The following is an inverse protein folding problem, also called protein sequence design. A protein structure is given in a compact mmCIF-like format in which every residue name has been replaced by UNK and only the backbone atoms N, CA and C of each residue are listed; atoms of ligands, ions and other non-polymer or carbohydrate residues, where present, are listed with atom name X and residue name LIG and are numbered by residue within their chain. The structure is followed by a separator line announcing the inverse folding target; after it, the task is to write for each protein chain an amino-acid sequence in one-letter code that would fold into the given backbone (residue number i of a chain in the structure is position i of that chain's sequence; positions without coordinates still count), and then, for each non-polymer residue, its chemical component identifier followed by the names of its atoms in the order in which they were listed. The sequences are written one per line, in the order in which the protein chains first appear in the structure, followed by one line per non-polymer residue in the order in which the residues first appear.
data_IF_920207921201
#
_entry.id   IF_920207921201
#
_cell.length_a   1.000
_cell.length_b   1.000
_cell.length_c   1.000
_cell.angle_alpha   90.00
_cell.angle_beta   90.00
_cell.angle_gamma   90.00
#
_symmetry.space_group_name_H-M   'P 1'
#
loop_
_entity.id
_entity.type
_entity.pdbx_description
1 polymer ?
#
# COMPACT_ATOMS: atom_id res chain seq x y z
N UNK A 1 6.07 6.77 4.03
CA UNK A 1 7.10 6.70 4.62
C UNK A 1 7.91 6.13 3.82
N UNK A 2 7.23 5.24 2.74
CA UNK A 2 7.81 3.98 1.73
C UNK A 2 7.99 5.01 0.54
N UNK A 3 7.83 6.10 -0.07
CA UNK A 3 7.72 7.28 -1.36
C UNK A 3 9.16 7.36 -0.70
N UNK A 4 9.27 8.18 0.18
CA UNK A 4 11.04 8.79 0.49
C UNK A 4 12.18 7.36 0.23
N UNK A 5 11.30 6.19 1.04
CA UNK A 5 12.44 5.50 1.10
C UNK A 5 13.04 4.81 -0.55
N UNK A 6 11.74 4.79 -1.34
CA UNK A 6 11.86 4.39 -3.35
C UNK A 6 12.76 5.86 -3.28
N UNK A 7 12.43 7.23 -3.58
CA UNK A 7 13.67 7.97 -3.72
C UNK A 7 14.86 7.87 -2.91
N UNK A 8 15.01 7.46 -2.06
CA UNK A 8 16.45 7.11 -1.59
C UNK A 8 17.16 6.24 -1.96
N UNK A 9 16.19 4.82 -2.33
CA UNK A 9 17.00 3.82 -3.26
C UNK A 9 17.41 4.19 -4.50
N UNK A 10 16.32 5.02 -5.31
CA UNK A 10 16.92 6.04 -6.73
C UNK A 10 17.69 6.37 -6.65
N UNK A 11 17.86 7.62 -5.39
CA UNK A 11 18.82 8.29 -5.60
C UNK A 11 20.84 7.96 -4.89
N UNK A 12 20.24 6.81 -3.80
CA UNK A 12 21.56 6.34 -3.44
C UNK A 12 21.79 5.23 -4.42
N UNK A 13 22.41 5.26 -6.18
CA UNK A 13 23.09 3.95 -6.87
C UNK A 13 23.89 3.27 -6.02
N UNK A 14 23.98 1.52 -5.98
CA UNK A 14 24.57 0.48 -5.91
C UNK A 14 25.86 0.58 -6.31
N UNK A 15 26.05 1.70 -6.78
CA UNK A 15 27.54 1.95 -6.68
C UNK A 15 28.34 2.44 -6.54
N UNK A 16 27.72 3.28 -5.54
CA UNK A 16 28.53 4.56 -4.74
C UNK A 16 28.59 3.94 -3.13
N UNK A 17 27.59 3.26 -2.84
CA UNK A 17 27.19 2.94 -1.37
C UNK A 17 26.52 1.17 -1.33
N UNK A 18 26.64 -0.02 -1.59
CA UNK A 18 26.29 -1.46 -1.75
C UNK A 18 25.24 -1.72 -0.42
N UNK A 19 25.98 -1.15 1.22
CA UNK A 19 25.49 -1.54 1.85
C UNK A 19 24.25 -0.95 2.68
N UNK A 20 24.62 0.73 2.00
CA UNK A 20 23.58 1.68 2.82
C UNK A 20 22.21 1.40 1.70
N UNK A 21 22.39 0.78 -0.12
CA UNK A 21 21.07 0.38 -1.06
C UNK A 21 20.43 -0.50 -0.23
N UNK A 22 21.24 -1.27 -0.21
CA UNK A 22 20.13 -2.65 0.14
C UNK A 22 19.86 -2.70 1.90
N UNK A 23 20.39 -1.78 3.13
CA UNK A 23 19.17 -1.47 3.96
C UNK A 23 17.96 -0.97 3.99
N UNK A 24 18.21 0.32 2.93
CA UNK A 24 16.87 1.40 1.91
C UNK A 24 16.11 1.04 1.37
N UNK A 25 16.68 -0.14 0.52
CA UNK A 25 15.49 -1.52 0.15
C UNK A 25 14.76 -2.07 1.05
N UNK A 26 15.40 -2.98 1.36
CA UNK A 26 14.70 -4.23 2.96
C UNK A 26 13.74 -2.85 3.65
N UNK A 27 14.45 -1.48 3.81
CA UNK A 27 13.35 -0.89 4.68
C UNK A 27 11.70 -0.44 3.88
N UNK A 28 12.11 0.11 2.79
CA UNK A 28 11.53 0.41 1.63
C UNK A 28 9.94 -0.71 1.76
N UNK A 29 10.70 -2.20 1.68
CA UNK A 29 9.79 -3.07 1.98
C UNK A 29 9.06 -3.35 2.79
N UNK A 30 9.17 -3.04 4.34
CA UNK A 30 9.03 -3.30 5.38
C UNK A 30 7.81 -2.34 5.46
N UNK A 31 8.46 -0.97 4.89
CA UNK A 31 7.21 0.23 5.40
C UNK A 31 6.20 -0.07 4.03
N UNK A 32 6.20 -0.05 2.79
CA UNK A 32 5.08 -0.22 1.77
C UNK A 32 4.00 -1.63 2.87
N UNK A 33 4.93 -3.06 2.69
CA UNK A 33 3.84 -4.23 3.19
C UNK A 33 3.06 -3.60 4.06
N UNK A 34 3.63 -2.77 5.53
CA UNK A 34 2.96 -2.68 6.70
C UNK A 34 2.21 -1.65 6.26
N UNK A 35 2.22 -0.85 5.54
CA UNK A 35 1.29 0.45 4.88
C UNK A 35 0.28 -0.49 4.25
N UNK A 36 0.10 -1.29 3.64
CA UNK A 36 -0.69 -2.14 2.93
C UNK A 36 -1.17 -2.88 3.58
N UNK A 37 -0.90 -3.10 4.45
CA UNK A 37 -1.35 -4.54 5.68
C UNK A 37 -2.43 -3.58 6.86
N UNK A 38 -2.13 -2.33 6.99
CA UNK A 38 -2.71 -1.30 7.99
C UNK A 38 -3.71 -0.81 7.55
N UNK A 39 -3.73 -0.55 5.99
CA UNK A 39 -5.10 0.24 5.48
C UNK A 39 -5.90 -1.21 4.82
N UNK A 40 -5.56 -2.27 4.39
CA UNK A 40 -6.68 -3.56 4.45
C UNK A 40 -7.56 -3.98 5.25
N UNK A 41 -6.73 -3.67 6.88
CA UNK A 41 -7.37 -3.89 8.46
C UNK A 41 -8.50 -2.34 8.24
N UNK A 42 -7.56 -1.17 8.12
CA UNK A 42 -8.52 -0.09 8.07
C UNK A 42 -9.53 -0.17 7.27
N UNK A 43 -9.72 -0.84 5.82
CA UNK A 43 -10.76 -1.04 5.16
C UNK A 43 -11.74 -2.20 5.53
N UNK A 44 -11.64 -3.15 6.50
CA UNK A 44 -12.15 -4.28 6.46
C UNK A 44 -13.16 -4.00 8.31
N UNK A 45 -12.51 -3.30 8.97
CA UNK A 45 -13.22 -2.63 10.06
C UNK A 45 -14.30 -1.30 9.63
N UNK A 46 -14.00 -0.46 8.43
CA UNK A 46 -15.13 0.12 7.95
C UNK A 46 -15.61 -0.75 6.75
N UNK A 47 -15.80 -1.82 6.71
CA UNK A 47 -17.04 -2.74 5.49
C UNK A 47 -17.63 -3.20 7.06
N UNK A 48 -17.18 -3.68 8.00
CA UNK A 48 -18.00 -4.19 9.03
C UNK A 48 -19.01 -3.45 9.53
N UNK A 49 -18.90 -2.26 9.86
CA UNK A 49 -19.53 -1.04 10.13
C UNK A 49 -20.36 -0.52 8.54
N UNK A 50 -20.42 -1.09 7.91
CA UNK A 50 -21.71 -0.18 6.91
C UNK A 50 -21.87 -1.21 6.05
N UNK A 51 -23.27 -1.36 6.05
CA UNK A 51 -23.99 -2.73 5.30
C UNK A 51 -23.73 -2.67 3.92
N UNK A 52 -23.13 -2.57 2.86
CA UNK A 52 -22.91 -2.13 1.79
C UNK A 52 -21.63 -3.36 1.33
N UNK A 53 -22.29 -4.67 1.72
CA UNK A 53 -21.03 -5.54 1.80
C UNK A 53 -20.54 -5.96 0.21
N UNK A 54 -21.25 -5.92 -0.82
CA UNK A 54 -21.08 -5.99 -2.20
C UNK A 54 -19.41 -5.80 -3.10
N UNK A 55 -19.94 -4.39 -2.56
CA UNK A 55 -18.83 -3.21 -3.27
C UNK A 55 -17.94 -3.37 -2.66
N UNK A 56 -17.64 -3.41 -1.24
CA UNK A 56 -16.43 -3.47 -0.58
C UNK A 56 -15.30 -5.02 -0.54
N UNK A 57 -16.44 -6.24 -0.99
CA UNK A 57 -15.87 -7.31 -0.71
C UNK A 57 -15.10 -7.41 -2.22
N UNK A 58 -15.08 -6.89 -3.58
CA UNK A 58 -13.92 -6.72 -4.70
C UNK A 58 -12.94 -6.00 -4.33
N UNK A 59 -13.10 -5.03 -3.64
CA UNK A 59 -11.90 -4.25 -3.23
C UNK A 59 -11.05 -4.78 -2.22
N UNK A 60 -11.65 -5.77 -1.08
CA UNK A 60 -10.86 -6.48 -0.41
C UNK A 60 -9.97 -7.43 -0.66
N UNK A 61 -11.00 -8.18 -2.16
CA UNK A 61 -10.35 -9.14 -2.65
C UNK A 61 -9.16 -8.83 -3.41
N UNK A 62 -9.10 -7.54 -3.84
CA UNK A 62 -8.28 -6.87 -5.23
C UNK A 62 -7.11 -6.57 -3.95
N UNK A 63 -7.13 -6.04 -2.99
CA UNK A 63 -6.29 -5.39 -2.34
C UNK A 63 -5.34 -6.35 -1.30
N UNK A 64 -6.27 -7.46 -0.86
CA UNK A 64 -5.39 -8.62 -0.62
C UNK A 64 -4.60 -9.68 -1.45
N UNK A 65 -5.51 -9.70 -2.62
CA UNK A 65 -4.17 -10.36 -3.90
C UNK A 65 -3.00 -9.37 -3.93
N UNK A 66 -2.97 -8.55 -4.20
CA UNK A 66 -1.39 -7.32 -4.29
C UNK A 66 -1.12 -7.23 -3.15
N UNK A 67 -1.32 -7.69 -1.87
CA UNK A 67 -0.70 -7.65 -0.53
C UNK A 67 0.35 -9.37 -0.82
N UNK A 68 -0.55 -10.28 -1.22
CA UNK A 68 0.15 -11.07 -1.61
C UNK A 68 0.85 -11.76 -2.29
N UNK A 69 0.71 -11.12 -3.84
CA UNK A 69 2.25 -10.36 -4.80
C UNK A 69 2.92 -10.19 -4.09
N UNK A 70 2.62 -8.92 -3.40
CA UNK A 70 4.45 -8.34 -2.88
C UNK A 70 5.20 -8.85 -1.45
N UNK A 71 3.84 -9.81 -1.12
CA UNK A 71 4.92 -10.89 0.40
C UNK A 71 5.70 -11.83 -0.78
N UNK A 72 4.91 -12.76 -2.09
CA UNK A 72 5.00 -13.62 -2.49
C UNK A 72 6.95 -12.88 -3.33
N UNK A 73 6.28 -12.32 -4.25
CA UNK A 73 7.65 -11.27 -4.28
C UNK A 73 9.06 -10.94 -3.59
N UNK A 74 8.74 -10.30 -2.44
CA UNK A 74 9.82 -10.12 -1.05
C UNK A 74 10.02 -11.68 -0.78
N UNK A 75 9.63 -12.42 -0.94
CA UNK A 75 10.50 -13.86 -0.78
C UNK A 75 11.19 -14.41 -1.69
N UNK A 76 10.57 -14.64 -3.00
CA UNK A 76 11.64 -14.63 -3.68
C UNK A 76 12.59 -14.07 -4.20
N UNK A 77 12.68 -12.39 -3.55
CA UNK A 77 13.70 -11.99 -3.65
C UNK A 77 14.67 -11.54 -2.43
N UNK A 78 14.76 -12.42 -1.19
CA UNK A 78 15.34 -12.93 -0.14
C UNK A 78 15.62 -14.26 -0.72
N UNK A 79 15.37 -15.00 -1.56
CA UNK A 79 15.56 -16.39 -2.22
C UNK A 79 17.07 -16.21 -2.93
N UNK A 80 16.71 -14.83 -3.99
CA UNK A 80 17.32 -14.66 -5.03
C UNK A 80 18.85 -14.04 -4.37
N UNK A 81 18.51 -13.31 -3.18
CA UNK A 81 19.69 -12.60 -2.58
C UNK A 81 20.31 -13.49 -1.93
N UNK A 82 19.83 -14.32 -1.18
CA UNK A 82 20.71 -15.54 -0.49
C UNK A 82 21.46 -16.52 -1.99
N UNK A 83 20.71 -16.89 -3.09
CA UNK A 83 21.53 -17.81 -3.85
C UNK A 83 22.70 -16.91 -4.78
N UNK A 84 22.66 -15.31 -4.69
CA UNK A 84 23.62 -14.40 -5.09
C UNK A 84 24.50 -14.22 -4.66
N UNK A 85 24.62 -14.05 -3.21
CA UNK A 85 25.58 -14.13 -2.22
C UNK A 85 26.48 -15.86 -1.93
N UNK A 86 25.71 -16.75 -2.19
CA UNK A 86 26.44 -18.26 -1.86
C UNK A 86 27.21 -18.96 -3.33
N UNK A 87 26.47 -18.82 -4.29
CA UNK A 87 26.63 -19.18 -5.18
C UNK A 87 27.34 -18.40 -6.72
N UNK A 88 27.48 -17.14 -6.43
CA UNK A 88 28.12 -16.43 -7.60
C UNK A 88 28.02 -16.70 -8.97
N UNK A 89 26.72 -16.48 -9.56
CA UNK A 89 26.11 -16.66 -10.66
C UNK A 89 25.46 -15.09 -11.13
N UNK A 90 26.16 -14.82 -12.69
CA UNK A 90 25.86 -12.80 -12.58
C UNK A 90 24.78 -13.07 -13.29
N UNK A 91 23.90 -13.98 -13.30
CA UNK A 91 22.02 -13.59 -13.79
C UNK A 91 21.04 -13.31 -12.37
N UNK A 92 21.76 -13.06 -11.49
CA UNK A 92 21.00 -12.57 -9.96
C UNK A 92 20.49 -10.88 -9.97
N UNK A 93 21.35 -10.36 -10.77
CA UNK A 93 20.93 -9.28 -10.54
C UNK A 93 19.21 -8.63 -11.73
N UNK A 94 19.44 -9.40 -12.76
CA UNK A 94 18.59 -9.29 -13.68
C UNK A 94 17.04 -9.28 -12.53
N UNK A 95 16.84 -10.89 -12.29
CA UNK A 95 15.77 -11.49 -11.49
C UNK A 95 15.60 -10.20 -10.15
N UNK A 96 16.68 -9.92 -9.51
CA UNK A 96 16.82 -9.23 -8.50
C UNK A 96 16.01 -7.82 -9.04
N UNK A 97 16.42 -6.88 -10.24
CA UNK A 97 15.61 -5.71 -10.39
C UNK A 97 14.47 -5.89 -10.90
N UNK A 98 13.51 -7.03 -11.43
CA UNK A 98 12.12 -7.97 -11.94
C UNK A 98 11.55 -7.58 -10.72
N UNK A 99 12.35 -8.41 -9.69
CA UNK A 99 11.33 -7.98 -8.22
C UNK A 99 11.12 -6.84 -7.68
N UNK A 100 11.63 -6.41 -7.74
CA UNK A 100 12.06 -4.93 -7.34
C UNK A 100 10.60 -4.10 -8.15
N UNK A 101 10.79 -4.23 -9.12
CA UNK A 101 9.79 -3.67 -10.08
C UNK A 101 8.50 -4.05 -10.03
N UNK A 102 8.29 -5.44 -9.64
CA UNK A 102 6.68 -5.99 -9.33
C UNK A 102 6.36 -5.14 -8.20
N UNK A 103 7.46 -5.21 -6.82
CA UNK A 103 6.70 -4.88 -6.17
C UNK A 103 6.69 -2.90 -5.44
N UNK A 104 7.36 -2.02 -6.15
CA UNK A 104 7.12 -1.11 -6.58
C UNK A 104 5.80 -0.92 -7.60
N UNK A 105 6.02 -1.34 -8.62
CA UNK A 105 4.73 -1.15 -9.20
C UNK A 105 3.18 -1.89 -8.28
N UNK A 106 3.41 -3.20 -7.84
CA UNK A 106 2.20 -3.29 -6.76
C UNK A 106 2.10 -2.02 -5.83
N UNK A 107 3.12 -1.28 -5.16
CA UNK A 107 3.10 -0.18 -4.32
C UNK A 107 2.20 0.71 -5.23
N UNK A 108 3.04 1.19 -5.94
CA UNK A 108 1.90 2.25 -6.83
C UNK A 108 0.44 1.99 -7.17
N UNK A 109 0.33 0.90 -7.81
CA UNK A 109 -1.30 0.37 -7.82
C UNK A 109 -2.42 0.67 -6.75
N UNK A 110 -1.52 -0.05 -5.52
CA UNK A 110 -2.39 0.41 -4.23
C UNK A 110 -2.50 1.75 -3.96
N UNK A 111 -1.38 2.87 -4.26
CA UNK A 111 -1.86 4.10 -3.94
C UNK A 111 -3.05 4.50 -4.89
N UNK A 112 -2.93 4.02 -6.06
CA UNK A 112 -3.49 4.43 -7.12
C UNK A 112 -5.01 4.14 -6.47
N UNK A 113 -5.39 3.29 -6.21
CA UNK A 113 -7.15 2.52 -5.43
C UNK A 113 -7.22 3.11 -4.09
N UNK A 114 -6.52 4.07 -3.68
CA UNK A 114 -6.78 4.44 -2.52
C UNK A 114 -7.37 5.71 -2.90
N UNK A 115 -6.64 6.56 -3.85
CA UNK A 115 -6.83 7.92 -4.27
C UNK A 115 -7.95 7.78 -5.05
N UNK A 116 -8.46 6.69 -5.78
CA UNK A 116 -9.58 6.32 -6.81
C UNK A 116 -10.71 6.46 -5.76
N UNK A 117 -10.83 5.67 -4.87
CA UNK A 117 -11.87 5.62 -3.64
C UNK A 117 -12.21 6.64 -2.83
N UNK A 118 -11.04 7.76 -2.34
CA UNK A 118 -11.52 9.30 -1.82
C UNK A 118 -12.39 9.51 -2.56
N UNK A 119 -12.39 10.13 -4.08
CA UNK A 119 -13.62 10.86 -4.49
C UNK A 119 -15.24 10.58 -3.77
N UNK A 120 -15.40 9.29 -4.08
CA UNK A 120 -16.54 8.00 -3.40
C UNK A 120 -17.12 8.47 -2.02
N UNK A 121 -15.69 9.09 -1.23
CA UNK A 121 -16.35 8.86 0.35
C UNK A 121 -16.56 10.39 1.22
N UNK A 122 -16.05 11.37 -0.07
CA UNK A 122 -16.47 13.17 1.13
C UNK A 122 -17.58 13.26 0.20
N UNK A 123 -18.47 12.63 -0.32
CA UNK A 123 -19.78 13.21 -0.55
C UNK A 123 -20.74 12.16 0.01
N UNK A 124 -20.19 11.37 1.50
CA UNK A 124 -21.33 11.18 2.12
C UNK A 124 -21.52 11.69 3.30
N UNK A 125 -20.48 12.83 3.44
CA UNK A 125 -21.02 13.52 5.01
C UNK A 125 -21.85 14.85 4.76
N UNK A 126 -21.82 15.15 3.63
CA UNK A 126 -22.76 16.56 3.54
C UNK A 126 -24.44 16.26 3.48
N UNK A 127 -24.77 14.70 3.31
CA UNK A 127 -26.10 14.40 3.09
C UNK A 127 -26.59 14.33 3.91
N UNK A 128 -26.31 14.04 5.58
CA UNK A 128 -27.05 13.51 6.68
C UNK A 128 -27.03 14.68 7.62
N UNK A 129 -26.37 15.94 7.43
CA UNK A 129 -26.42 17.35 8.20
C UNK A 129 -27.38 18.20 8.11
N UNK A 130 -28.67 17.95 7.06
CA UNK A 130 -29.14 18.96 6.89
C UNK A 130 -31.28 18.57 7.49
N UNK A 131 -30.80 17.54 8.63
CA UNK A 131 -32.68 17.19 8.80
C UNK A 131 -32.01 17.33 10.53
N UNK A 132 -31.66 18.16 11.36
CA UNK A 132 -32.24 18.68 12.71
C UNK A 132 -31.91 19.98 13.14
N UNK A 133 -33.21 20.23 13.83
CA UNK A 133 -33.06 21.77 14.57
C UNK A 133 -33.11 23.21 13.92
N UNK A 134 -34.60 23.47 13.85
CA UNK A 134 -35.31 24.63 13.95
C UNK A 134 -36.60 24.86 13.72
N UNK A 135 -37.12 23.88 14.41
CA UNK A 135 -39.06 24.12 14.80
C UNK A 135 -39.83 24.10 15.85
N UNK A 136 -38.66 24.86 17.03
CA UNK A 136 -39.04 24.77 18.11
C UNK A 136 -39.13 26.48 18.82
N UNK A 137 -38.46 27.34 18.23
CA UNK A 137 -38.17 28.96 18.25
C UNK A 137 -38.77 29.87 18.64
N UNK A 138 -40.29 29.78 18.35
CA UNK A 138 -41.04 31.10 18.59
C UNK A 138 -42.51 30.43 19.11
N UNK A 139 -42.03 29.90 20.51
CA UNK A 139 -43.38 30.03 21.49
C UNK A 139 -42.38 30.29 22.44
N UNK A 140 -42.26 32.10 22.87
CA UNK A 140 -42.25 32.31 24.52
C UNK A 140 -42.08 33.90 24.28
N UNK A 141 -42.76 34.42 24.64
CA UNK A 141 -43.26 36.22 24.38
C UNK A 141 -43.81 36.56 23.25
#
# INVERSE_FOLDING_TARGET
MEVSALAGVTYISNMENYPVHEKLFIFFMFCSLWHMLASLKALQNIALTRKDFKVFEQEIFYKKTLLIISIISTIFMCAFFAEHRLLCRELAFSRFAFCEYIIATANMMYHCTLISNFPNEHLLIARGLHKTKHENAWKLY
#
